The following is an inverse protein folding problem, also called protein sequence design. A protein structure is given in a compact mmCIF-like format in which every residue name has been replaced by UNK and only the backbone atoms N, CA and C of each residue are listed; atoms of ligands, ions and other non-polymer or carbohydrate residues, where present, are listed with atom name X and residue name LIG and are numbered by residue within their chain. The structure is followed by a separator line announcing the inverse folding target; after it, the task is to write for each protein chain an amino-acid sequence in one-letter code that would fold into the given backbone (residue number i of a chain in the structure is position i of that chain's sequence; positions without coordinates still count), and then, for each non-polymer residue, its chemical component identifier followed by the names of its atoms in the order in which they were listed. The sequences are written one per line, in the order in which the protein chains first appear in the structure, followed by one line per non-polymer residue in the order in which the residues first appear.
data_IF_327638135285
#
_entry.id   IF_327638135285
#
_cell.length_a   1.000
_cell.length_b   1.000
_cell.length_c   1.000
_cell.angle_alpha   90.00
_cell.angle_beta   90.00
_cell.angle_gamma   90.00
#
_symmetry.space_group_name_H-M   'P 1'
#
loop_
_entity.id
_entity.type
_entity.pdbx_description
1 polymer ?
#
# COMPACT_ATOMS: atom_id res chain seq x y z
N UNK A 1 12.50 -1.06 -18.44
CA UNK A 1 12.77 -0.86 -17.37
C UNK A 1 11.54 0.17 -16.35
N UNK A 2 10.62 -1.11 -15.78
CA UNK A 2 9.37 -0.72 -14.82
C UNK A 2 9.38 -0.20 -14.05
N UNK A 3 9.72 1.21 -13.62
CA UNK A 3 9.86 2.13 -12.75
C UNK A 3 8.16 1.58 -11.60
N UNK A 4 9.39 1.08 -10.77
CA UNK A 4 8.85 0.58 -9.44
C UNK A 4 8.27 1.64 -8.48
N UNK A 5 6.66 1.80 -8.61
CA UNK A 5 5.77 2.46 -8.30
C UNK A 5 5.39 2.21 -7.02
N UNK A 6 4.99 2.87 -6.11
CA UNK A 6 4.80 2.24 -4.38
C UNK A 6 3.25 2.36 -4.14
N UNK A 7 2.44 3.13 -5.33
CA UNK A 7 0.86 2.62 -5.51
C UNK A 7 0.38 2.86 -6.60
N UNK A 8 -0.77 1.89 -7.15
CA UNK A 8 -1.52 2.41 -8.18
C UNK A 8 -2.72 3.20 -7.81
N UNK A 9 -2.52 4.18 -9.09
CA UNK A 9 -3.10 5.48 -8.62
C UNK A 9 -3.05 7.18 -9.45
N UNK A 10 -2.95 8.05 -9.21
CA UNK A 10 -4.74 8.31 -8.54
C UNK A 10 -6.02 7.75 -9.06
N UNK A 11 -7.20 7.44 -8.17
CA UNK A 11 -8.19 6.42 -8.43
C UNK A 11 -9.54 7.83 -7.86
N UNK A 12 -10.38 7.94 -8.87
CA UNK A 12 -11.86 8.63 -8.71
C UNK A 12 -12.39 7.86 -7.40
N UNK A 13 -12.83 9.09 -6.32
CA UNK A 13 -13.88 8.03 -4.56
C UNK A 13 -14.92 6.99 -5.37
N UNK A 14 -14.93 6.29 -4.32
CA UNK A 14 -15.88 4.93 -4.82
C UNK A 14 -15.96 3.73 -5.50
N UNK A 15 -13.99 3.97 -5.52
CA UNK A 15 -13.64 2.81 -5.84
C UNK A 15 -12.90 1.73 -5.12
N UNK A 16 -13.68 0.10 -5.18
CA UNK A 16 -13.36 -0.65 -4.33
C UNK A 16 -11.73 -1.32 -3.83
N UNK A 17 -11.21 -1.43 -2.40
CA UNK A 17 -9.61 -1.56 -2.55
C UNK A 17 -9.62 -2.82 -3.31
N UNK A 18 -10.12 -3.46 -3.47
CA UNK A 18 -9.66 -5.34 -4.05
C UNK A 18 -10.09 -5.14 -5.47
N UNK A 19 -10.66 -3.96 -6.27
CA UNK A 19 -10.44 -3.55 -7.82
C UNK A 19 -9.23 -3.53 -7.96
N UNK A 20 -8.84 -2.24 -7.13
CA UNK A 20 -7.72 -1.75 -7.73
C UNK A 20 -6.48 -2.44 -7.03
N UNK A 21 -6.62 -3.99 -6.08
CA UNK A 21 -5.45 -4.63 -6.39
C UNK A 21 -5.44 -5.57 -6.91
N UNK A 22 -6.75 -6.02 -7.59
CA UNK A 22 -6.42 -7.41 -8.96
C UNK A 22 -6.05 -6.33 -10.32
N UNK A 23 -6.53 -5.27 -9.91
CA UNK A 23 -6.14 -4.45 -11.27
C UNK A 23 -7.35 -4.56 -12.41
N UNK A 24 -8.77 -5.06 -12.42
CA UNK A 24 -9.93 -5.67 -12.70
C UNK A 24 -10.27 -4.72 -14.17
N UNK A 25 -9.81 -3.48 -14.62
CA UNK A 25 -10.14 -2.08 -15.07
C UNK A 25 -8.61 -2.33 -16.05
N UNK A 26 -7.74 -2.63 -15.48
CA UNK A 26 -6.19 -2.95 -16.57
C UNK A 26 -5.82 -4.00 -16.46
N UNK A 27 -6.04 -4.91 -16.97
CA UNK A 27 -5.29 -5.79 -16.93
C UNK A 27 -3.77 -6.68 -17.19
N UNK A 28 -2.70 -6.48 -16.06
CA UNK A 28 -1.39 -6.38 -16.04
C UNK A 28 -0.75 -5.68 -15.71
N UNK A 29 -1.94 -4.74 -14.41
CA UNK A 29 -1.39 -3.68 -14.11
C UNK A 29 -1.62 -3.20 -12.26
N UNK A 30 -2.04 -4.79 -11.99
CA UNK A 30 -2.42 -4.86 -10.47
C UNK A 30 -1.33 -4.41 -9.95
N UNK A 31 -1.98 -4.21 -8.98
CA UNK A 31 -0.69 -4.23 -7.58
C UNK A 31 -0.29 -5.51 -7.62
N UNK A 32 -1.36 -6.82 -7.38
CA UNK A 32 -0.90 -8.03 -7.34
C UNK A 32 -0.05 -8.51 -8.28
N UNK A 33 0.33 -7.77 -9.36
CA UNK A 33 1.28 -8.00 -10.59
C UNK A 33 2.74 -7.52 -10.48
N UNK A 34 2.33 -6.60 -9.09
CA UNK A 34 3.90 -6.13 -8.45
C UNK A 34 3.94 -6.97 -7.67
N UNK A 35 3.73 -7.86 -6.99
CA UNK A 35 4.10 -8.63 -5.97
C UNK A 35 5.04 -9.98 -6.55
N UNK A 36 6.36 -10.08 -6.56
CA UNK A 36 7.00 -10.76 -7.27
C UNK A 36 6.56 -12.57 -6.92
N UNK A 37 6.91 -13.15 -7.91
CA UNK A 37 6.33 -15.17 -7.74
C UNK A 37 6.95 -15.90 -6.66
N UNK A 38 5.99 -16.38 -6.13
CA UNK A 38 6.41 -16.80 -4.50
C UNK A 38 6.48 -16.30 -3.71
N UNK A 39 6.29 -14.84 -3.17
CA UNK A 39 6.01 -13.89 -2.16
C UNK A 39 4.68 -13.60 -2.31
N UNK A 40 3.87 -13.26 -0.78
CA UNK A 40 2.75 -12.78 -0.42
C UNK A 40 3.16 -11.60 -0.16
N UNK A 41 1.78 -10.81 -0.30
CA UNK A 41 1.76 -9.31 1.06
C UNK A 41 0.89 -9.88 1.80
N UNK A 42 1.43 -9.19 3.36
CA UNK A 42 0.65 -9.09 4.15
C UNK A 42 -0.66 -8.29 4.00
N UNK A 43 -1.79 -8.89 4.04
CA UNK A 43 -2.99 -7.72 4.22
C UNK A 43 -4.00 -7.64 5.81
N UNK A 44 -4.84 -6.66 5.22
CA UNK A 44 -5.68 -7.17 6.36
C UNK A 44 -6.96 -8.10 6.08
N UNK A 45 -7.57 -8.55 6.86
CA UNK A 45 -9.26 -9.36 6.89
C UNK A 45 -9.93 -9.38 5.51
N UNK A 46 -9.71 -7.77 5.09
CA UNK A 46 -10.73 -7.91 3.62
C UNK A 46 -9.87 -8.28 2.69
N UNK A 47 -8.47 -8.72 2.38
CA UNK A 47 -8.24 -9.71 1.29
C UNK A 47 -8.21 -10.61 1.32
N UNK A 48 -8.79 -11.76 2.14
CA UNK A 48 -9.32 -12.64 2.55
C UNK A 48 -9.58 -13.29 0.89
N UNK A 49 -10.22 -12.70 0.29
CA UNK A 49 -10.62 -13.34 -1.18
C UNK A 49 -9.43 -13.65 -1.73
N UNK A 50 -8.17 -13.49 -1.85
CA UNK A 50 -7.08 -13.28 -2.15
C UNK A 50 -6.13 -13.75 -1.69
N UNK A 51 -6.65 -15.14 -1.07
CA UNK A 51 -5.59 -16.02 -0.47
C UNK A 51 -3.89 -16.44 -1.34
N UNK A 52 -4.08 -16.10 -2.75
CA UNK A 52 -3.20 -16.58 -3.23
C UNK A 52 -1.10 -15.61 -4.17
N UNK A 53 -2.19 -14.50 -3.23
CA UNK A 53 -0.84 -13.78 -3.61
C UNK A 53 -1.14 -12.64 -2.13
N UNK A 54 -2.02 -12.90 -1.18
CA UNK A 54 -2.21 -12.10 0.40
C UNK A 54 -2.35 -13.03 1.30
N UNK A 55 -1.31 -12.87 2.28
CA UNK A 55 -1.27 -13.61 3.44
C UNK A 55 -1.93 -12.72 4.61
N UNK A 56 -3.01 -12.69 4.99
CA UNK A 56 -4.18 -12.42 6.24
C UNK A 56 -3.42 -13.28 7.38
N UNK A 57 -3.76 -12.46 8.40
CA UNK A 57 -4.08 -13.53 10.09
C UNK A 57 -5.16 -13.49 10.03
N UNK A 58 -4.56 -15.07 10.73
CA UNK A 58 -5.92 -16.08 10.75
C UNK A 58 -5.57 -16.92 12.27
N UNK A 59 -6.56 -17.41 12.77
CA UNK A 59 -6.42 -17.93 14.40
C UNK A 59 -5.69 -19.11 14.26
N UNK A 60 -4.85 -19.75 13.34
CA UNK A 60 -4.00 -21.13 13.36
C UNK A 60 -3.12 -20.60 13.35
N UNK A 61 -2.82 -19.41 12.95
CA UNK A 61 -1.19 -18.54 12.54
C UNK A 61 -0.50 -19.18 13.89
N UNK A 62 0.95 -19.45 13.92
CA UNK A 62 1.46 -19.63 15.36
C UNK A 62 1.78 -18.46 15.83
N UNK A 63 2.06 -17.97 17.09
CA UNK A 63 2.67 -17.01 17.99
C UNK A 63 3.45 -15.85 16.98
N UNK A 64 4.73 -16.81 16.62
CA UNK A 64 5.58 -15.74 15.92
C UNK A 64 5.06 -15.32 14.60
N UNK A 65 4.38 -16.23 13.92
CA UNK A 65 3.81 -15.54 12.34
C UNK A 65 2.68 -14.65 12.93
N UNK A 66 2.13 -14.45 14.17
CA UNK A 66 0.69 -13.20 14.68
C UNK A 66 1.90 -12.32 14.86
N UNK A 67 2.88 -12.32 15.53
CA UNK A 67 3.87 -11.16 16.34
C UNK A 67 4.51 -10.31 15.18
N UNK A 68 5.23 -11.17 13.73
CA UNK A 68 5.21 -10.57 12.27
C UNK A 68 4.51 -9.91 12.05
N UNK A 69 3.25 -10.68 11.46
CA UNK A 69 2.79 -9.62 10.88
C UNK A 69 1.90 -8.23 11.72
N UNK A 70 1.68 -8.44 12.65
CA UNK A 70 1.15 -7.08 13.68
C UNK A 70 2.34 -6.03 13.60
N UNK A 71 3.83 -6.59 13.46
CA UNK A 71 4.60 -5.68 13.11
C UNK A 71 4.84 -4.75 12.09
N UNK A 72 4.53 -5.78 10.98
CA UNK A 72 4.28 -4.82 9.90
C UNK A 72 3.03 -4.50 9.40
N UNK A 73 1.70 -4.62 9.91
CA UNK A 73 0.75 -3.87 9.83
C UNK A 73 0.98 -2.49 10.89
N UNK A 74 1.55 -2.18 12.13
CA UNK A 74 2.01 -1.65 12.83
C UNK A 74 2.48 -0.64 12.15
N UNK A 75 3.64 -0.85 11.28
CA UNK A 75 4.76 -0.18 10.78
C UNK A 75 4.18 0.80 9.06
N UNK A 76 3.39 0.06 8.54
CA UNK A 76 2.43 0.30 7.67
C UNK A 76 1.39 1.29 8.37
N UNK A 77 0.59 1.53 9.22
CA UNK A 77 0.02 2.02 9.66
C UNK A 77 0.55 3.57 10.48
N UNK A 78 1.86 3.54 10.92
CA UNK A 78 2.66 4.25 11.50
C UNK A 78 3.52 5.21 9.89
N UNK A 79 3.56 4.48 8.81
CA UNK A 79 3.27 5.36 7.74
C UNK A 79 2.39 5.78 6.92
N UNK A 80 1.59 5.57 6.89
CA UNK A 80 0.38 6.30 6.55
C UNK A 80 -0.28 7.52 7.78
N UNK A 81 -0.35 7.30 9.14
CA UNK A 81 0.12 8.40 10.16
C UNK A 81 0.71 9.54 9.53
N UNK A 82 1.65 9.12 9.39
CA UNK A 82 2.78 10.42 8.55
C UNK A 82 2.53 11.12 7.26
N UNK A 83 1.95 10.23 6.17
CA UNK A 83 1.62 10.63 5.21
C UNK A 83 0.60 11.61 5.12
N UNK A 84 -0.44 11.16 5.76
CA UNK A 84 -1.29 12.28 6.35
C UNK A 84 -1.27 14.17 7.15
N UNK A 85 -0.13 13.86 7.53
CA UNK A 85 0.48 15.16 8.08
C UNK A 85 0.91 16.07 6.70
N UNK A 86 0.65 15.59 5.70
CA UNK A 86 0.87 15.72 4.24
C UNK A 86 0.32 16.95 3.88
N UNK A 87 -0.54 18.27 4.27
CA UNK A 87 -1.38 19.00 3.91
C UNK A 87 -1.73 19.29 2.02
N UNK A 88 -0.42 18.95 1.77
CA UNK A 88 -0.99 18.87 0.03
C UNK A 88 -1.67 17.76 -0.24
N UNK A 89 -1.45 16.78 0.31
CA UNK A 89 -2.25 15.19 0.31
C UNK A 89 -3.88 15.36 0.54
N UNK A 90 -4.28 16.43 1.34
CA UNK A 90 -5.71 16.60 1.89
C UNK A 90 -6.57 17.63 0.88
N UNK A 91 -5.42 18.30 0.06
CA UNK A 91 -6.80 19.17 -0.84
C UNK A 91 -6.82 18.70 -2.39
N UNK A 92 -7.95 18.87 -2.87
CA UNK A 92 -8.01 18.68 -4.22
C UNK A 92 -7.07 19.57 -4.96
N UNK A 93 -6.44 18.70 -6.31
CA UNK A 93 -5.29 18.82 -6.82
C UNK A 93 -5.91 19.90 -7.54
N UNK A 94 -5.38 20.99 -8.55
CA UNK A 94 -6.38 21.54 -9.26
C UNK A 94 -5.56 21.99 -10.70
N UNK A 95 -4.72 20.80 -10.26
CA UNK A 95 -3.57 21.15 -11.65
C UNK A 95 -3.14 20.01 -12.71
N UNK A 96 -4.34 19.04 -11.89
CA UNK A 96 -4.23 17.83 -12.77
C UNK A 96 -3.65 16.74 -12.35
N UNK A 97 -4.27 15.59 -12.57
CA UNK A 97 -4.29 14.20 -11.76
C UNK A 97 -2.80 13.35 -11.50
N UNK A 98 -1.85 13.97 -12.46
CA UNK A 98 -0.63 13.55 -12.72
C UNK A 98 0.26 13.90 -11.91
N UNK A 99 0.40 15.35 -11.63
CA UNK A 99 0.75 16.08 -10.43
C UNK A 99 0.30 15.61 -8.73
N UNK A 100 -0.74 14.66 -8.78
CA UNK A 100 -1.16 14.06 -7.51
C UNK A 100 -0.30 12.94 -7.50
N UNK A 101 0.04 12.46 -8.62
CA UNK A 101 0.73 10.98 -8.39
C UNK A 101 1.90 11.15 -7.80
N UNK A 102 2.70 12.57 -8.75
CA UNK A 102 4.01 12.47 -8.24
C UNK A 102 4.19 13.46 -7.41
N UNK A 103 3.61 13.80 -6.54
CA UNK A 103 3.63 14.32 -5.11
C UNK A 103 2.71 13.42 -4.23
N UNK A 104 2.61 11.97 -4.31
CA UNK A 104 1.93 11.41 -3.71
C UNK A 104 3.75 10.23 -3.82
N UNK A 105 4.01 10.69 -4.62
CA UNK A 105 5.09 9.25 -4.71
C UNK A 105 6.32 9.85 -3.68
N UNK A 106 6.56 11.44 -4.37
CA UNK A 106 7.67 11.76 -3.27
C UNK A 106 7.39 12.20 -1.94
N UNK A 107 6.03 11.97 -1.56
CA UNK A 107 5.72 11.93 0.16
C UNK A 107 5.95 10.85 0.43
N UNK A 108 5.84 10.11 -0.23
CA UNK A 108 6.01 8.62 0.12
C UNK A 108 7.43 7.92 0.77
N UNK A 109 8.41 8.64 -0.31
CA UNK A 109 9.87 8.01 -0.22
C UNK A 109 10.46 9.21 0.84
N UNK A 110 9.74 10.32 0.78
CA UNK A 110 9.88 11.45 2.37
C UNK A 110 9.90 10.32 3.56
N UNK A 111 8.64 9.63 3.75
CA UNK A 111 7.72 9.36 5.14
C UNK A 111 9.23 8.37 4.81
N UNK A 112 9.11 7.34 4.43
CA UNK A 112 9.91 5.82 4.14
C UNK A 112 11.02 6.70 4.69
N UNK A 113 11.54 7.13 4.07
CA UNK A 113 13.42 7.81 5.16
C UNK A 113 13.31 8.37 5.92
N UNK A 114 11.90 9.03 6.41
CA UNK A 114 11.59 9.37 8.12
C UNK A 114 11.65 7.98 8.77
N UNK A 115 11.16 7.12 8.57
CA UNK A 115 10.32 6.00 9.39
C UNK A 115 11.84 5.17 9.40
N UNK A 116 12.72 5.37 8.22
CA UNK A 116 14.13 4.40 8.58
C UNK A 116 14.99 4.82 9.32
N UNK A 117 15.13 6.16 9.67
CA UNK A 117 16.32 7.09 10.45
C UNK A 117 15.37 7.53 12.12
N UNK A 118 14.19 7.23 12.07
CA UNK A 118 13.76 7.59 13.81
C UNK A 118 13.45 6.48 14.47
N UNK A 119 15.08 5.65 14.14
CA UNK A 119 15.48 4.82 14.80
C UNK A 119 16.35 5.55 16.62
N UNK A 120 15.61 6.01 17.25
CA UNK A 120 16.43 6.67 18.39
C UNK A 120 16.00 5.82 19.76
#
# INVERSE_FOLDING_TARGET
MTAWSPARGPFPASRHDITTLRGEDDPGKGLIDQIPDGMNGIGDSAYRSEPTKMSVSQRGDGLEVKKFKARVKARQETLFSRLKAFNILNHAFRHGFDAHKQCFEACSVAVQFNCRTTTA
#
